data_IF_089245899467
#
_entry.id   IF_089245899467
#
_cell.length_a   1.000
_cell.length_b   1.000
_cell.length_c   1.000
_cell.angle_alpha   90.00
_cell.angle_beta   90.00
_cell.angle_gamma   90.00
#
_symmetry.space_group_name_H-M   'P 1'
#
loop_
_entity.id
_entity.type
_entity.pdbx_description
1 polymer ?
#
# COMPACT_ATOMS: atom_id res chain seq x y z
N UNK A 1 -14.73 46.57 35.41
CA UNK A 1 -15.13 45.38 35.50
C UNK A 1 -15.25 43.89 34.35
N UNK A 2 -16.71 44.04 34.05
CA UNK A 2 -17.31 43.30 33.38
C UNK A 2 -16.46 43.17 31.80
N UNK A 3 -16.71 44.31 31.19
CA UNK A 3 -15.77 44.61 30.17
C UNK A 3 -14.47 43.91 29.89
N UNK A 4 -13.67 43.63 31.10
CA UNK A 4 -12.09 43.32 30.97
C UNK A 4 -12.30 41.55 31.24
N UNK A 5 -13.46 41.55 31.69
CA UNK A 5 -13.46 39.89 32.05
C UNK A 5 -14.06 39.50 30.58
N UNK A 6 -14.81 39.78 30.31
CA UNK A 6 -15.78 39.56 28.72
C UNK A 6 -14.56 39.33 27.96
N UNK A 7 -13.36 40.37 27.72
CA UNK A 7 -12.40 40.09 26.86
C UNK A 7 -11.66 38.79 26.86
N UNK A 8 -10.92 39.04 28.72
CA UNK A 8 -10.23 37.78 28.70
C UNK A 8 -11.25 36.41 28.50
N UNK A 9 -12.01 36.49 28.98
CA UNK A 9 -13.05 34.88 28.64
C UNK A 9 -13.02 34.93 26.71
N UNK A 10 -13.18 35.77 25.83
CA UNK A 10 -13.00 35.94 24.62
C UNK A 10 -11.50 35.45 24.34
N UNK A 11 -10.48 36.29 25.04
CA UNK A 11 -9.13 35.85 24.33
C UNK A 11 -8.23 34.26 25.02
N UNK A 12 -9.31 34.06 26.22
CA UNK A 12 -9.09 32.49 26.49
C UNK A 12 -9.42 31.63 25.33
N UNK A 13 -11.05 32.03 24.97
CA UNK A 13 -11.65 31.22 24.09
C UNK A 13 -10.86 31.06 22.80
N UNK A 14 -10.31 32.08 22.42
CA UNK A 14 -9.30 31.72 21.38
C UNK A 14 -8.09 31.13 20.98
N UNK A 15 -7.27 31.00 22.14
CA UNK A 15 -6.06 30.35 22.68
C UNK A 15 -6.81 28.90 22.77
N UNK A 16 -7.44 28.15 23.43
CA UNK A 16 -8.41 27.32 23.52
C UNK A 16 -8.37 26.76 21.96
N UNK A 17 -9.20 27.50 21.49
CA UNK A 17 -9.71 27.11 19.76
C UNK A 17 -8.20 26.36 19.39
N UNK A 18 -7.37 27.32 19.03
CA UNK A 18 -6.49 27.61 18.27
C UNK A 18 -5.52 26.10 18.30
N UNK A 19 -5.47 26.09 20.35
CA UNK A 19 -4.37 24.90 20.57
C UNK A 19 -5.37 23.50 20.22
N UNK A 20 -6.30 23.39 19.93
CA UNK A 20 -7.48 22.16 19.75
C UNK A 20 -7.23 22.41 18.50
N UNK A 21 -7.46 22.79 17.68
CA UNK A 21 -7.23 23.05 16.14
C UNK A 21 -6.02 23.11 15.67
N UNK A 22 -4.87 23.68 16.21
CA UNK A 22 -3.51 22.98 16.06
C UNK A 22 -3.08 21.34 15.68
N UNK A 23 -3.61 20.75 17.52
CA UNK A 23 -3.24 19.68 17.45
C UNK A 23 -4.27 18.56 16.87
N UNK A 24 -5.57 18.53 16.33
CA UNK A 24 -6.44 18.26 15.50
C UNK A 24 -5.73 17.89 13.77
N UNK A 25 -5.37 19.08 13.16
CA UNK A 25 -4.72 19.99 12.52
C UNK A 25 -3.09 18.98 12.27
N UNK A 26 -2.71 18.94 13.47
CA UNK A 26 -1.32 17.75 12.86
C UNK A 26 -1.52 16.36 12.91
N UNK A 27 -2.62 15.80 13.63
CA UNK A 27 -3.06 14.79 13.87
C UNK A 27 -3.40 13.99 12.29
N UNK A 28 -3.95 14.49 11.69
CA UNK A 28 -4.62 14.66 10.42
C UNK A 28 -3.84 14.69 9.37
N UNK A 29 -2.20 15.67 9.48
CA UNK A 29 -1.11 15.30 8.47
C UNK A 29 -0.30 14.30 8.86
N UNK A 30 -0.29 14.08 10.00
CA UNK A 30 0.82 12.66 10.14
C UNK A 30 -0.27 11.77 9.77
N UNK A 31 -1.66 11.24 9.79
CA UNK A 31 -2.00 10.04 9.28
C UNK A 31 -1.89 10.28 7.63
N UNK A 32 -1.93 11.66 7.26
CA UNK A 32 -2.47 11.67 5.76
C UNK A 32 -1.49 11.13 4.75
N UNK A 33 0.05 11.59 5.09
CA UNK A 33 1.77 11.19 5.36
C UNK A 33 1.66 9.80 5.33
N UNK A 34 1.30 8.83 6.22
CA UNK A 34 1.24 7.52 6.41
C UNK A 34 0.85 6.81 5.93
N UNK A 35 -0.18 6.99 5.09
CA UNK A 35 -0.90 6.47 4.18
C UNK A 35 -0.45 6.22 2.63
N UNK A 36 0.18 7.78 1.95
CA UNK A 36 0.86 7.41 1.08
C UNK A 36 2.18 6.74 1.19
N UNK A 37 2.94 6.64 1.88
CA UNK A 37 4.07 5.67 2.27
C UNK A 37 3.55 4.59 2.13
N UNK A 38 2.60 4.43 2.42
CA UNK A 38 1.60 2.38 2.43
C UNK A 38 1.76 2.19 1.28
N UNK A 39 1.05 3.04 -0.01
CA UNK A 39 0.87 3.05 -1.45
C UNK A 39 2.18 2.50 -2.18
N UNK A 40 2.68 3.64 -1.48
CA UNK A 40 4.25 3.68 -2.19
C UNK A 40 4.90 1.74 -1.79
N UNK A 41 4.87 1.62 -0.55
CA UNK A 41 5.38 0.23 -0.14
C UNK A 41 4.74 -1.07 -1.16
N UNK A 42 3.36 -0.87 -1.25
CA UNK A 42 2.57 -1.69 -1.97
C UNK A 42 3.02 -1.97 -3.91
N UNK A 43 3.19 -0.75 -3.90
CA UNK A 43 4.12 -0.39 -5.18
C UNK A 43 5.40 -1.27 -5.61
N UNK A 44 6.21 -0.94 -4.18
CA UNK A 44 7.46 -1.90 -4.58
C UNK A 44 7.16 -3.05 -4.36
N UNK A 45 6.30 -3.80 -3.50
CA UNK A 45 6.34 -4.94 -4.00
C UNK A 45 5.67 -5.73 -4.57
N UNK A 46 4.86 -5.06 -5.45
CA UNK A 46 4.13 -5.63 -6.85
C UNK A 46 5.33 -5.73 -7.82
N UNK A 47 6.79 -4.52 -7.86
CA UNK A 47 7.07 -4.49 -8.93
C UNK A 47 8.19 -5.41 -8.43
N UNK A 48 8.73 -5.99 -7.09
CA UNK A 48 9.34 -7.36 -6.86
C UNK A 48 8.79 -8.60 -7.27
N UNK A 49 7.34 -8.40 -7.07
CA UNK A 49 6.54 -9.67 -7.21
C UNK A 49 6.31 -9.54 -9.08
N UNK A 50 6.82 -8.86 -9.57
CA UNK A 50 6.57 -8.77 -11.39
C UNK A 50 8.06 -9.38 -11.42
N UNK A 51 9.34 -9.01 -10.89
CA UNK A 51 10.87 -9.52 -10.96
C UNK A 51 10.68 -11.04 -10.59
N UNK A 52 10.34 -11.37 -9.69
CA UNK A 52 10.35 -12.90 -9.14
C UNK A 52 9.58 -13.65 -10.41
N UNK A 53 8.36 -13.25 -11.08
CA UNK A 53 7.71 -14.13 -11.71
C UNK A 53 8.78 -13.68 -13.50
N UNK A 54 9.15 -12.55 -13.28
CA UNK A 54 9.98 -13.24 -14.99
C UNK A 54 11.29 -13.88 -14.48
N UNK A 55 11.81 -14.23 -13.17
CA UNK A 55 12.92 -15.12 -13.11
C UNK A 55 12.36 -16.66 -13.27
N UNK A 56 11.02 -17.06 -12.40
CA UNK A 56 10.29 -18.12 -12.95
C UNK A 56 10.27 -18.51 -14.30
N UNK A 57 9.64 -17.18 -15.49
CA UNK A 57 9.19 -17.61 -16.65
C UNK A 57 10.89 -17.72 -17.72
N UNK A 58 11.84 -17.42 -17.08
CA UNK A 58 12.91 -17.51 -17.99
C UNK A 58 13.87 -19.13 -17.51
N UNK A 59 13.39 -19.59 -16.18
CA UNK A 59 13.60 -20.94 -15.77
C UNK A 59 12.93 -21.65 -16.52
N UNK A 60 11.43 -21.85 -16.52
CA UNK A 60 10.62 -22.69 -17.11
C UNK A 60 10.83 -22.33 -18.26
N UNK A 61 11.14 -21.45 -19.56
CA UNK A 61 11.60 -21.30 -20.92
C UNK A 61 13.24 -22.39 -20.96
N UNK A 62 13.89 -21.82 -19.63
CA UNK A 62 15.27 -23.00 -20.17
C UNK A 62 14.70 -24.61 -19.70
N UNK A 63 14.01 -24.53 -18.83
CA UNK A 63 13.68 -26.36 -19.04
C UNK A 63 12.83 -26.67 -19.91
N UNK A 64 11.89 -26.12 -20.80
CA UNK A 64 11.44 -25.84 -22.03
C UNK A 64 12.05 -26.66 -23.41
N UNK A 65 13.36 -25.90 -23.33
CA UNK A 65 14.55 -25.41 -24.45
C UNK A 65 15.19 -26.86 -23.88
N UNK A 66 15.53 -27.36 -22.80
CA UNK A 66 16.09 -28.99 -22.43
C UNK A 66 15.28 -29.90 -23.19
N UNK A 67 14.02 -29.50 -22.46
CA UNK A 67 12.92 -31.45 -22.95
C UNK A 67 13.16 -31.03 -24.59
N UNK A 68 12.69 -29.92 -25.18
CA UNK A 68 12.54 -29.72 -26.39
C UNK A 68 14.33 -30.50 -26.99
N UNK A 69 15.13 -30.29 -26.72
CA UNK A 69 16.66 -31.08 -26.90
C UNK A 69 16.44 -32.43 -26.54
N UNK A 70 16.04 -33.06 -25.83
CA UNK A 70 15.54 -34.36 -25.76
C UNK A 70 14.59 -34.92 -26.40
N UNK A 71 13.25 -34.32 -26.92
CA UNK A 71 12.64 -35.08 -27.57
C UNK A 71 13.61 -35.08 -29.57
N UNK A 72 14.08 -34.33 -29.80
CA UNK A 72 14.51 -34.32 -31.35
C UNK A 72 15.94 -35.32 -31.11
N UNK A 73 16.22 -36.06 -29.83
CA UNK A 73 16.62 -36.93 -29.86
C UNK A 73 15.55 -38.61 -29.89
N UNK A 74 14.59 -38.40 -29.58
CA UNK A 74 13.76 -39.54 -29.24
C UNK A 74 13.07 -39.16 -30.84
N UNK A 75 12.78 -38.37 -31.54
CA UNK A 75 12.81 -38.22 -32.79
C UNK A 75 12.89 -39.20 -33.92
N UNK A 76 14.56 -38.77 -33.75
CA UNK A 76 15.72 -39.49 -34.52
C UNK A 76 15.83 -40.82 -34.09
N UNK A 77 14.97 -41.07 -33.14
CA UNK A 77 15.66 -42.81 -32.97
C UNK A 77 17.07 -43.46 -32.00
N UNK A 78 17.46 -41.92 -31.30
CA UNK A 78 18.31 -41.85 -30.90
C UNK A 78 18.37 -42.10 -29.37
N UNK A 79 17.41 -43.07 -28.78
CA UNK A 79 17.28 -43.20 -27.34
C UNK A 79 18.11 -43.37 -26.87
N UNK A 80 18.91 -44.18 -26.44
CA UNK A 80 20.25 -43.90 -25.77
C UNK A 80 20.79 -42.63 -25.55
N UNK A 81 21.05 -42.18 -26.55
CA UNK A 81 22.05 -40.55 -26.89
C UNK A 81 21.09 -39.69 -25.65
N UNK A 82 19.56 -39.74 -26.13
CA UNK A 82 18.76 -38.73 -24.99
C UNK A 82 18.85 -39.29 -23.91
N UNK A 83 18.79 -40.34 -23.25
CA UNK A 83 18.89 -40.89 -21.56
C UNK A 83 20.65 -40.23 -20.95
N UNK A 84 21.57 -40.11 -22.19
CA UNK A 84 22.49 -39.92 -21.78
C UNK A 84 22.62 -38.23 -21.90
N UNK A 85 21.79 -37.79 -22.61
CA UNK A 85 21.96 -36.17 -22.25
C UNK A 85 20.78 -35.34 -21.19
N UNK A 86 19.96 -36.77 -20.65
CA UNK A 86 18.98 -36.32 -19.33
C UNK A 86 19.84 -36.43 -18.83
N UNK A 87 20.53 -37.26 -18.13
CA UNK A 87 21.28 -37.55 -17.15
C UNK A 87 22.56 -36.41 -17.05
N UNK A 88 23.37 -35.71 -18.09
CA UNK A 88 24.14 -34.81 -17.86
C UNK A 88 23.36 -33.42 -17.72
N UNK A 89 21.94 -33.07 -18.01
CA UNK A 89 21.48 -32.10 -17.61
C UNK A 89 20.47 -32.17 -16.42
N UNK A 90 20.55 -33.73 -15.58
CA UNK A 90 20.32 -33.21 -14.40
C UNK A 90 20.48 -32.39 -13.11
N UNK A 91 21.96 -32.28 -12.87
CA UNK A 91 22.48 -30.77 -12.19
C UNK A 91 21.02 -29.49 -12.90
N UNK A 92 21.73 -29.33 -13.79
CA UNK A 92 21.00 -28.09 -14.66
C UNK A 92 19.25 -27.63 -13.99
N UNK A 93 18.88 -28.98 -14.57
CA UNK A 93 17.35 -29.42 -14.10
C UNK A 93 16.95 -28.89 -12.72
N UNK A 94 17.72 -29.51 -11.49
CA UNK A 94 17.37 -29.64 -10.09
C UNK A 94 18.09 -28.42 -9.98
N UNK A 95 18.88 -27.36 -10.54
CA UNK A 95 19.08 -25.92 -10.02
C UNK A 95 17.96 -25.39 -10.84
N UNK A 96 17.27 -25.11 -11.75
CA UNK A 96 16.10 -24.46 -12.33
C UNK A 96 14.63 -24.74 -11.55
N UNK A 97 14.77 -26.10 -11.14
CA UNK A 97 13.28 -25.90 -10.39
C UNK A 97 13.55 -25.63 -8.88
N UNK A 98 14.64 -25.73 -8.06
CA UNK A 98 15.13 -25.38 -7.41
C UNK A 98 14.86 -23.42 -7.41
N UNK A 99 14.91 -22.91 -8.23
CA UNK A 99 15.20 -21.40 -8.89
C UNK A 99 14.01 -21.14 -8.34
N UNK A 100 12.78 -22.04 -9.80
CA UNK A 100 11.37 -21.63 -9.16
C UNK A 100 11.04 -21.45 -8.33
N UNK A 101 11.05 -22.96 -7.35
CA UNK A 101 10.59 -23.13 -6.16
C UNK A 101 10.89 -21.69 -4.99
N UNK A 102 12.17 -21.21 -5.00
CA UNK A 102 12.82 -20.69 -4.16
C UNK A 102 11.73 -19.14 -4.42
N UNK A 103 11.57 -18.84 -6.10
CA UNK A 103 11.05 -17.66 -6.77
C UNK A 103 9.62 -17.57 -6.45
N UNK A 104 8.73 -18.81 -6.38
CA UNK A 104 7.73 -19.24 -5.82
C UNK A 104 7.38 -19.17 -4.47
N UNK A 105 8.24 -19.27 -3.58
CA UNK A 105 8.21 -18.89 -1.97
C UNK A 105 8.04 -17.21 -1.69
N UNK A 106 9.46 -16.63 -2.20
CA UNK A 106 9.32 -14.94 -2.37
C UNK A 106 8.12 -14.44 -2.60
N UNK A 107 7.22 -14.76 -3.46
CA UNK A 107 6.23 -14.35 -4.26
C UNK A 107 4.82 -14.67 -3.51
N UNK A 108 4.78 -15.42 -2.35
CA UNK A 108 3.91 -16.27 -1.52
C UNK A 108 4.16 -15.10 -0.22
N UNK A 109 5.18 -14.85 0.56
CA UNK A 109 5.52 -13.89 1.41
C UNK A 109 5.63 -12.68 0.93
N UNK A 110 5.79 -12.25 -0.63
CA UNK A 110 4.95 -10.93 -0.69
C UNK A 110 4.03 -10.33 -1.03
N UNK A 111 3.39 -11.66 -1.48
CA UNK A 111 1.41 -11.44 -1.18
C UNK A 111 1.13 -11.24 -0.01
N UNK A 112 1.82 -12.14 0.90
CA UNK A 112 1.54 -12.11 2.43
C UNK A 112 1.59 -10.42 3.06
N UNK A 113 3.19 -10.25 2.52
CA UNK A 113 2.94 -8.71 2.99
C UNK A 113 2.40 -7.39 2.62
N UNK A 114 1.99 -7.72 1.12
CA UNK A 114 1.08 -7.15 0.42
C UNK A 114 0.01 -6.75 0.71
N UNK A 115 -0.69 -8.17 1.83
CA UNK A 115 -2.07 -8.17 2.09
C UNK A 115 -2.32 -7.70 3.38
N UNK A 116 -1.22 -7.29 4.27
CA UNK A 116 -1.05 -6.33 5.65
C UNK A 116 -1.21 -5.24 4.96
N UNK A 117 -0.30 -4.81 4.34
CA UNK A 117 -0.30 -3.49 4.01
C UNK A 117 -1.60 -2.98 3.50
N UNK A 118 -2.46 -3.60 2.60
CA UNK A 118 -3.68 -3.25 2.14
C UNK A 118 -4.70 -3.56 3.15
N UNK A 119 -4.72 -4.29 4.39
CA UNK A 119 -5.34 -4.24 5.23
C UNK A 119 -5.40 -2.73 5.88
N UNK A 120 -3.93 -2.03 6.16
CA UNK A 120 -4.05 -1.02 7.08
C UNK A 120 -4.55 -0.26 6.32
N UNK A 121 -4.41 0.12 4.70
CA UNK A 121 -4.78 1.40 3.59
C UNK A 121 -6.55 1.01 3.85
N UNK A 122 -7.21 0.20 3.79
CA UNK A 122 -8.30 -0.10 3.98
C UNK A 122 -8.65 0.21 5.23
N UNK A 123 -8.16 -0.15 6.72
CA UNK A 123 -8.71 0.54 7.74
C UNK A 123 -8.60 2.30 7.89
N UNK A 124 -7.01 2.68 7.38
CA UNK A 124 -7.40 4.19 7.27
C UNK A 124 -8.03 4.53 6.46
N UNK A 125 -9.05 4.08 4.88
CA UNK A 125 -9.90 4.55 4.02
C UNK A 125 -11.32 4.43 5.15
N UNK A 126 -11.27 3.61 5.97
CA UNK A 126 -12.49 3.50 6.73
C UNK A 126 -12.99 4.91 7.86
N UNK A 127 -11.33 5.31 8.37
CA UNK A 127 -11.78 5.88 9.16
C UNK A 127 -11.87 7.65 8.73
N UNK A 128 -11.23 7.71 7.54
CA UNK A 128 -11.75 8.69 6.89
C UNK A 128 -12.29 8.82 6.05
N UNK A 129 -13.89 7.79 5.78
CA UNK A 129 -14.12 7.88 4.35
C UNK A 129 -15.50 8.50 5.37
N UNK A 130 -16.01 9.21 6.72
CA UNK A 130 -16.65 10.28 6.87
C UNK A 130 -16.45 11.68 6.66
N UNK A 131 -15.44 11.89 6.43
CA UNK A 131 -14.73 13.03 5.94
C UNK A 131 -14.80 13.16 4.65
N UNK A 132 -14.79 12.44 3.81
CA UNK A 132 -14.75 12.24 2.38
C UNK A 132 -16.33 12.73 1.97
N UNK A 133 -17.31 12.19 2.44
CA UNK A 133 -18.60 12.55 2.70
C UNK A 133 -18.94 13.75 2.76
N UNK A 134 -18.27 14.06 4.31
CA UNK A 134 -18.14 15.79 4.25
C UNK A 134 -17.75 16.79 3.22
N UNK A 135 -16.42 16.12 2.69
CA UNK A 135 -15.89 16.73 1.46
C UNK A 135 -16.38 17.17 0.12
N UNK A 136 -17.27 15.66 -0.26
CA UNK A 136 -18.25 15.17 -1.33
C UNK A 136 -19.67 16.87 -1.18
N UNK A 137 -19.92 17.39 0.38
CA UNK A 137 -21.27 17.61 0.70
C UNK A 137 -20.52 19.45 0.05
N UNK A 138 -19.51 19.76 0.34
CA UNK A 138 -19.03 21.01 0.58
C UNK A 138 -18.70 21.27 -1.00
N UNK A 139 -17.75 20.08 -1.74
CA UNK A 139 -16.99 20.68 -3.22
C UNK A 139 -16.86 19.85 -4.00
N UNK A 140 -18.19 18.72 -4.17
CA UNK A 140 -18.57 17.64 -5.19
C UNK A 140 -17.41 17.51 -5.66
N UNK A 141 -17.48 17.20 -7.07
CA UNK A 141 -16.80 16.27 -7.96
C UNK A 141 -14.89 16.64 -7.59
N UNK A 142 -14.60 17.44 -6.34
CA UNK A 142 -13.20 17.92 -6.33
C UNK A 142 -12.62 17.49 -4.45
N UNK A 143 -13.95 16.74 -4.27
CA UNK A 143 -13.38 15.97 -2.82
C UNK A 143 -12.51 16.14 -2.36
N UNK A 144 -11.86 14.97 -3.30
CA UNK A 144 -10.30 14.60 -2.92
C UNK A 144 -9.33 15.50 -2.82
N UNK A 145 -9.49 16.61 -3.65
CA UNK A 145 -8.53 17.40 -3.39
C UNK A 145 -8.65 18.61 -2.37
N UNK A 146 -9.96 18.43 -1.85
CA UNK A 146 -9.98 19.47 -0.71
C UNK A 146 -10.19 19.13 0.98
N UNK A 147 -10.01 17.49 0.78
CA UNK A 147 -10.22 16.67 2.42
C UNK A 147 -9.39 17.70 3.43
N UNK A 148 -8.25 18.40 3.04
CA UNK A 148 -8.17 19.00 4.16
C UNK A 148 -8.43 20.01 4.74
N UNK A 149 -9.39 20.81 3.70
CA UNK A 149 -9.91 21.97 3.66
C UNK A 149 -10.95 21.79 4.25
N UNK A 150 -11.89 20.54 4.12
CA UNK A 150 -12.65 19.90 4.90
C UNK A 150 -12.85 19.80 6.06
N UNK A 151 -11.72 18.97 6.50
CA UNK A 151 -10.98 18.76 8.09
C UNK A 151 -11.13 20.38 8.85
N UNK A 152 -10.06 21.11 8.14
CA UNK A 152 -10.42 22.57 8.77
C UNK A 152 -11.67 23.12 9.11
N UNK A 153 -13.01 22.51 8.09
CA UNK A 153 -13.89 23.49 8.53
C UNK A 153 -14.41 22.38 9.42
N UNK A 154 -14.63 21.20 9.70
CA UNK A 154 -15.38 20.65 10.44
C UNK A 154 -14.57 20.74 11.68
N UNK A 155 -13.49 20.73 11.91
CA UNK A 155 -12.64 20.98 13.32
C UNK A 155 -13.13 22.73 13.44
N UNK A 156 -13.29 23.65 12.63
CA UNK A 156 -13.66 24.90 13.13
C UNK A 156 -15.29 24.90 13.78
N UNK A 157 -16.05 24.32 13.16
CA UNK A 157 -17.46 24.28 13.33
C UNK A 157 -17.99 23.63 14.79
N UNK A 158 -16.68 22.34 14.87
CA UNK A 158 -16.76 21.54 16.05
C UNK A 158 -16.28 22.70 17.56
N UNK A 159 -15.46 23.26 17.20
CA UNK A 159 -14.90 23.99 17.74
C UNK A 159 -15.86 25.21 18.40
N UNK A 160 -16.18 25.63 17.37
CA UNK A 160 -17.87 26.88 17.41
C UNK A 160 -19.02 26.96 18.25
N UNK A 161 -19.22 25.20 18.04
CA UNK A 161 -20.32 24.37 18.37
C UNK A 161 -20.09 24.04 20.16
N UNK A 162 -18.74 23.76 20.47
CA UNK A 162 -18.81 23.04 21.77
C UNK A 162 -18.07 23.92 22.65
N UNK A 163 -17.66 25.29 22.11
CA UNK A 163 -16.78 26.28 22.78
C UNK A 163 -18.00 27.62 23.58
N UNK A 164 -19.12 27.54 23.11
CA UNK A 164 -19.98 28.54 23.55
C UNK A 164 -20.29 27.99 25.21
N UNK A 165 -19.83 25.90 24.78
CA UNK A 165 -20.35 25.55 27.00
C UNK A 165 -19.29 25.65 27.62
N UNK A 166 -18.02 26.62 27.21
CA UNK A 166 -17.22 26.96 28.31
C UNK A 166 -18.09 28.01 28.99
N UNK A 167 -18.44 29.17 28.81
CA UNK A 167 -19.25 30.10 28.84
C UNK A 167 -20.10 29.97 30.16
#
# INVERSE_FOLDING_TARGET
LKYYLTLAVVVLMFITSMGIFGYLSKAHIDQGTGTQELYLKVERIENSIGSERKIIERAEKQITLLDSALDKYIELGAITKGLGKREEQEQERAFLNTTVNDAQLRIDDLLDQKTELNLQIKNFEAEVGPLKYISALFFGEDALNYIDRSVRYVILILVFVFDPLAV
#
